data_IF_385438908670
#
_entry.id   IF_385438908670
#
_cell.length_a   1.000
_cell.length_b   1.000
_cell.length_c   1.000
_cell.angle_alpha   90.00
_cell.angle_beta   90.00
_cell.angle_gamma   90.00
#
_symmetry.space_group_name_H-M   'P 1'
#
loop_
_entity.id
_entity.type
_entity.pdbx_description
1 polymer ?
#
# COMPACT_ATOMS: atom_id res chain seq x y z
N UNK A 1 3.08 -7.47 13.52
CA UNK A 1 4.01 -6.97 12.54
C UNK A 1 3.55 -5.76 11.89
N UNK A 2 2.11 -5.85 11.40
CA UNK A 2 1.71 -4.37 10.73
C UNK A 2 2.06 -3.00 11.22
N UNK A 3 2.07 -2.68 12.87
CA UNK A 3 1.87 -1.91 13.77
C UNK A 3 3.49 -1.21 13.56
N UNK A 4 4.13 -2.56 13.75
CA UNK A 4 5.85 -2.10 13.84
C UNK A 4 5.94 -1.53 12.48
N UNK A 5 5.52 -2.16 11.24
CA UNK A 5 5.99 -1.37 9.83
C UNK A 5 5.51 0.01 9.66
N UNK A 6 4.40 0.26 10.11
CA UNK A 6 3.85 1.74 10.50
C UNK A 6 4.54 2.17 11.40
N UNK A 7 4.95 2.19 12.38
CA UNK A 7 5.81 2.76 13.19
C UNK A 7 6.93 3.30 12.92
N UNK A 8 7.52 2.74 11.72
CA UNK A 8 8.53 2.41 11.53
C UNK A 8 8.72 3.15 9.78
N UNK A 9 7.22 3.89 9.73
CA UNK A 9 7.13 4.53 8.47
C UNK A 9 7.24 3.66 7.13
N UNK A 10 7.21 2.65 6.98
CA UNK A 10 7.31 1.41 5.61
C UNK A 10 5.96 1.99 4.92
N UNK A 11 4.93 1.41 5.49
CA UNK A 11 3.37 1.81 5.09
C UNK A 11 3.38 2.85 4.45
N UNK A 12 2.98 3.73 3.41
CA UNK A 12 2.74 4.16 2.76
C UNK A 12 1.11 5.14 3.36
N UNK A 13 1.04 6.42 3.08
CA UNK A 13 -0.22 7.09 3.52
C UNK A 13 -0.95 7.33 2.50
N UNK A 14 -0.73 6.52 0.75
CA UNK A 14 -1.53 6.38 0.33
C UNK A 14 -2.00 5.25 -0.01
N UNK A 15 -1.19 3.92 0.79
CA UNK A 15 -1.98 2.96 0.84
C UNK A 15 -3.32 2.61 1.77
N UNK A 16 -4.30 1.85 1.52
CA UNK A 16 -5.59 1.86 2.16
C UNK A 16 -5.85 0.62 2.89
N UNK A 17 -5.26 -0.74 2.09
CA UNK A 17 -5.28 -2.07 2.23
C UNK A 17 -4.69 -2.25 3.63
N UNK A 18 -4.68 -2.92 4.39
CA UNK A 18 -4.32 -3.75 5.56
C UNK A 18 -3.30 -2.31 6.47
N UNK A 19 -4.02 -1.37 6.72
CA UNK A 19 -3.97 -0.16 7.23
C UNK A 19 -4.46 0.10 8.76
N UNK A 20 -4.06 0.52 9.97
CA UNK A 20 -4.97 0.57 11.42
C UNK A 20 -5.96 2.15 11.05
N UNK A 21 -6.81 2.16 11.40
CA UNK A 21 -7.65 3.65 11.09
C UNK A 21 -8.02 4.01 9.57
N UNK A 22 -7.72 3.68 8.52
CA UNK A 22 -8.02 4.24 6.85
C UNK A 22 -8.97 3.38 6.45
N UNK A 23 -10.03 3.66 5.89
CA UNK A 23 -11.09 3.20 5.04
C UNK A 23 -10.94 3.18 3.82
N UNK A 24 -11.43 1.90 3.41
CA UNK A 24 -10.99 1.89 1.55
C UNK A 24 -11.94 3.27 0.75
N UNK A 25 -12.85 3.80 1.64
CA UNK A 25 -13.89 5.11 1.36
C UNK A 25 -12.94 6.01 1.00
N UNK A 26 -12.11 6.26 1.55
CA UNK A 26 -11.26 7.52 1.76
C UNK A 26 -10.32 7.86 0.77
N UNK A 27 -10.02 6.26 0.05
CA UNK A 27 -9.73 6.62 -1.55
C UNK A 27 -10.51 6.72 -2.02
N UNK A 28 -11.62 6.47 -2.07
CA UNK A 28 -13.03 6.26 -3.72
C UNK A 28 -12.93 7.86 -2.90
N UNK A 29 -13.46 8.56 -2.33
CA UNK A 29 -13.47 10.19 -1.86
C UNK A 29 -12.31 10.96 -2.44
N UNK A 30 -11.02 10.84 -2.20
CA UNK A 30 -10.35 11.30 -2.82
C UNK A 30 -9.56 11.31 -4.12
N UNK A 31 -10.23 10.03 -5.18
CA UNK A 31 -9.87 9.95 -6.39
C UNK A 31 -11.19 10.47 -6.66
N UNK A 32 -12.46 10.62 -6.42
CA UNK A 32 -13.63 11.56 -6.63
C UNK A 32 -13.35 12.97 -6.93
N UNK A 33 -12.59 13.32 -5.76
CA UNK A 33 -12.13 14.19 -5.59
C UNK A 33 -11.54 15.47 -6.90
N UNK A 34 -10.34 14.44 -6.76
CA UNK A 34 -9.45 14.52 -7.93
C UNK A 34 -10.18 14.81 -9.16
N UNK A 35 -11.05 14.01 -9.80
CA UNK A 35 -11.48 13.70 -10.60
C UNK A 35 -12.48 15.43 -10.96
N UNK A 36 -13.17 15.98 -9.53
CA UNK A 36 -13.64 16.92 -9.55
C UNK A 36 -13.25 18.08 -9.52
N UNK A 37 -11.93 18.03 -8.91
CA UNK A 37 -11.25 19.26 -9.14
C UNK A 37 -10.40 19.21 -10.25
N UNK A 38 -10.06 18.13 -11.38
CA UNK A 38 -9.73 18.30 -12.74
C UNK A 38 -11.01 18.84 -13.96
N UNK A 39 -11.95 18.73 -13.45
CA UNK A 39 -13.28 18.94 -14.47
C UNK A 39 -14.01 20.13 -14.05
N UNK A 40 -13.27 20.88 -12.62
CA UNK A 40 -13.59 22.19 -12.14
C UNK A 40 -12.53 23.27 -13.61
N UNK A 41 -11.34 22.54 -13.15
CA UNK A 41 -10.03 23.22 -14.07
C UNK A 41 -10.29 22.95 -15.70
N UNK A 42 -11.02 22.35 -16.27
CA UNK A 42 -11.04 22.42 -17.56
C UNK A 42 -10.01 21.10 -18.07
N UNK A 43 -9.63 20.48 -17.48
CA UNK A 43 -8.84 19.51 -17.35
C UNK A 43 -9.06 17.65 -17.42
N UNK A 44 -8.03 17.00 -18.35
CA UNK A 44 -8.57 15.75 -18.41
C UNK A 44 -8.29 15.25 -17.24
N UNK A 45 -8.65 14.41 -16.68
CA UNK A 45 -8.13 13.32 -15.45
C UNK A 45 -8.12 11.60 -16.15
N UNK A 46 -7.04 11.15 -16.11
CA UNK A 46 -6.62 9.99 -16.52
C UNK A 46 -6.28 8.98 -14.83
N UNK A 47 -6.85 7.77 -14.85
CA UNK A 47 -7.10 6.70 -13.58
C UNK A 47 -6.52 5.39 -14.11
N UNK A 48 -5.18 5.15 -13.82
CA UNK A 48 -4.58 3.96 -14.10
C UNK A 48 -4.78 2.34 -12.73
N UNK A 49 -5.56 1.72 -13.09
CA UNK A 49 -6.39 0.43 -12.38
C UNK A 49 -5.52 -0.59 -12.64
N UNK A 50 -4.18 -1.19 -11.38
CA UNK A 50 -3.63 -1.84 -11.83
C UNK A 50 -4.14 -2.74 -10.62
N UNK A 51 -4.18 -4.47 -10.84
CA UNK A 51 -4.88 -5.08 -10.27
C UNK A 51 -3.97 -6.45 -10.10
N UNK A 52 -3.32 -7.30 -9.39
CA UNK A 52 -2.58 -8.32 -9.18
C UNK A 52 -2.88 -9.45 -9.18
N UNK A 53 -3.05 -10.64 -9.72
CA UNK A 53 -3.77 -12.07 -10.17
C UNK A 53 -2.57 -12.63 -8.50
N UNK A 54 -3.53 -12.77 -7.88
CA UNK A 54 -3.31 -14.27 -6.45
C UNK A 54 -2.19 -13.42 -5.88
N UNK A 55 -1.82 -12.28 -5.17
CA UNK A 55 -0.57 -11.72 -5.13
C UNK A 55 0.12 -12.10 -3.76
N UNK A 56 -0.64 -13.18 -2.83
CA UNK A 56 -0.07 -13.90 -2.15
C UNK A 56 0.61 -15.05 -2.66
N UNK A 57 -0.35 -16.10 -3.68
CA UNK A 57 0.90 -16.69 -4.18
C UNK A 57 1.78 -16.71 -5.03
N UNK A 58 1.60 -15.52 -5.90
CA UNK A 58 2.50 -15.24 -6.49
C UNK A 58 3.85 -14.54 -6.33
N UNK A 59 3.88 -14.39 -4.74
CA UNK A 59 4.75 -13.12 -4.36
C UNK A 59 6.71 -13.91 -4.55
N UNK A 60 7.46 -13.23 -5.01
CA UNK A 60 8.92 -13.43 -4.52
C UNK A 60 9.89 -13.46 -3.85
N UNK A 61 9.55 -14.92 -2.78
CA UNK A 61 10.14 -14.96 -1.13
C UNK A 61 11.22 -14.42 -1.44
N UNK A 62 12.36 -14.67 -1.74
CA UNK A 62 13.65 -14.17 -1.37
C UNK A 62 13.47 -12.83 -1.74
N UNK A 63 12.68 -12.33 -2.78
CA UNK A 63 12.94 -10.66 -2.51
C UNK A 63 11.86 -9.97 -1.64
N UNK A 64 10.83 -11.14 -1.11
CA UNK A 64 10.22 -10.38 0.24
C UNK A 64 11.00 -10.38 1.00
N UNK A 65 11.54 -11.48 1.62
CA UNK A 65 12.56 -11.72 2.79
C UNK A 65 13.46 -10.50 2.51
N UNK A 66 15.08 -10.26 1.60
CA UNK A 66 15.35 -9.36 1.36
C UNK A 66 15.00 -7.98 1.69
N UNK A 67 13.54 -7.36 1.22
CA UNK A 67 12.82 -6.32 1.57
C UNK A 67 12.85 -6.15 3.44
N UNK A 68 12.24 -7.29 4.07
CA UNK A 68 12.31 -7.51 5.93
C UNK A 68 13.34 -7.28 6.03
N UNK A 69 14.52 -7.95 6.10
CA UNK A 69 15.54 -7.65 6.19
C UNK A 69 16.14 -6.15 5.95
N UNK A 70 16.22 -5.73 5.03
CA UNK A 70 16.61 -4.02 4.67
C UNK A 70 15.93 -3.53 5.91
N UNK A 71 14.55 -3.41 6.21
CA UNK A 71 13.59 -2.57 6.80
C UNK A 71 13.91 -2.90 8.55
N UNK A 72 15.10 -4.16 8.54
CA UNK A 72 15.40 -4.43 10.01
C UNK A 72 14.65 -5.20 11.12
N UNK A 73 13.39 -5.98 10.02
CA UNK A 73 12.88 -7.23 10.54
C UNK A 73 14.30 -8.41 9.92
N UNK A 74 14.33 -8.57 11.54
CA UNK A 74 15.66 -9.55 12.08
C UNK A 74 15.10 -10.85 12.83
N UNK A 75 16.08 -11.55 13.25
CA UNK A 75 15.94 -12.36 14.28
C UNK A 75 14.48 -13.68 14.03
N UNK A 76 14.69 -13.94 14.93
CA UNK A 76 12.90 -15.25 15.41
C UNK A 76 11.83 -14.67 14.56
N UNK A 77 11.69 -13.72 14.22
CA UNK A 77 10.41 -12.31 13.51
C UNK A 77 10.40 -13.17 12.09
N UNK A 78 11.69 -13.36 11.56
CA UNK A 78 11.69 -13.28 10.09
C UNK A 78 11.99 -15.09 9.89
N UNK A 79 12.13 -15.48 10.54
CA UNK A 79 12.34 -17.08 11.04
C UNK A 79 11.03 -17.38 10.62
N UNK A 80 9.71 -16.71 11.49
CA UNK A 80 8.60 -17.42 11.43
C UNK A 80 7.71 -17.00 10.05
N UNK A 81 8.18 -15.71 9.29
CA UNK A 81 7.70 -15.25 8.28
C UNK A 81 7.94 -16.48 6.40
#
# INVERSE_FOLDING_TARGET
MLLFLESKGVVSDYQAGLQSHRSPMDKVMKLTQAVNDGFQLKQSTLAVLVDFIAANDNVWHHMLLHKLKKHRIAGKLLNWV
#
